data_IF_853955890749
#
_entry.id   IF_853955890749
#
_cell.length_a   1.000
_cell.length_b   1.000
_cell.length_c   1.000
_cell.angle_alpha   90.00
_cell.angle_beta   90.00
_cell.angle_gamma   90.00
#
_symmetry.space_group_name_H-M   'P 1'
#
loop_
_entity.id
_entity.type
_entity.pdbx_description
1 polymer ?
#
# COMPACT_ATOMS: atom_id res chain seq x y z
N UNK A 1 -3.93 -10.43 19.32
CA UNK A 1 -2.96 -10.99 20.15
C UNK A 1 -1.68 -11.00 18.92
N UNK A 2 -0.89 -11.13 19.86
CA UNK A 2 0.43 -11.46 18.62
C UNK A 2 1.20 -12.53 18.70
N UNK A 3 1.39 -13.59 18.28
CA UNK A 3 2.59 -14.47 18.49
C UNK A 3 4.00 -14.70 17.78
N UNK A 4 4.79 -14.46 18.01
CA UNK A 4 5.86 -14.38 17.51
C UNK A 4 6.98 -15.72 17.81
N UNK A 5 7.28 -16.86 16.63
CA UNK A 5 8.27 -17.73 16.83
C UNK A 5 9.62 -17.29 16.64
N UNK A 6 10.36 -18.00 16.85
CA UNK A 6 11.96 -18.12 16.58
C UNK A 6 12.16 -18.95 15.19
N UNK A 7 11.56 -18.77 13.73
CA UNK A 7 11.71 -19.30 13.22
C UNK A 7 12.27 -18.75 12.23
N UNK A 8 13.52 -19.36 10.84
CA UNK A 8 14.09 -18.29 10.34
C UNK A 8 13.65 -17.43 9.52
N UNK A 9 11.94 -17.12 9.29
CA UNK A 9 11.76 -16.26 8.47
C UNK A 9 10.86 -15.47 9.77
N UNK A 10 11.37 -15.73 11.03
CA UNK A 10 11.03 -14.84 11.92
C UNK A 10 8.89 -14.45 11.68
N UNK A 11 8.08 -15.67 11.79
CA UNK A 11 7.48 -15.50 11.28
C UNK A 11 6.36 -15.20 12.67
N UNK A 12 5.74 -14.14 12.49
CA UNK A 12 4.73 -13.57 13.39
C UNK A 12 2.88 -13.77 13.17
N UNK A 13 2.25 -14.89 14.23
CA UNK A 13 0.80 -14.80 13.63
C UNK A 13 -0.08 -13.54 14.76
N UNK A 14 -1.20 -12.92 14.12
CA UNK A 14 -2.22 -12.15 14.57
C UNK A 14 -3.04 -12.67 14.46
N UNK A 15 -3.69 -12.96 15.92
CA UNK A 15 -5.11 -14.02 16.30
C UNK A 15 -5.89 -12.72 16.85
N UNK A 16 -7.31 -12.58 16.33
CA UNK A 16 -8.11 -12.09 16.80
C UNK A 16 -9.40 -12.18 17.95
N UNK A 17 -8.63 -11.85 18.89
CA UNK A 17 -9.33 -12.32 20.17
C UNK A 17 -10.45 -13.11 20.77
N UNK A 18 -11.39 -12.08 19.93
CA UNK A 18 -13.03 -12.29 19.81
C UNK A 18 -13.45 -13.63 19.55
N UNK A 19 -12.94 -13.61 18.77
CA UNK A 19 -13.34 -14.98 17.51
C UNK A 19 -12.39 -16.32 17.51
N UNK A 20 -11.04 -15.98 18.13
CA UNK A 20 -10.24 -16.93 17.90
C UNK A 20 -9.14 -16.96 16.56
N UNK A 21 -9.89 -16.21 15.42
CA UNK A 21 -9.42 -16.45 14.31
C UNK A 21 -8.09 -16.22 14.03
N UNK A 22 -7.01 -16.87 12.95
CA UNK A 22 -6.36 -16.09 12.57
C UNK A 22 -6.54 -14.84 11.51
N UNK A 23 -5.96 -13.59 12.12
CA UNK A 23 -6.43 -12.51 11.30
C UNK A 23 -4.61 -12.24 10.20
N UNK A 24 -3.87 -12.54 10.23
CA UNK A 24 -2.81 -13.00 9.18
C UNK A 24 -1.44 -13.26 10.07
N UNK A 25 -0.61 -13.82 9.13
CA UNK A 25 0.59 -14.42 9.37
C UNK A 25 1.49 -13.90 8.27
N UNK A 26 2.50 -13.07 9.16
CA UNK A 26 3.54 -12.22 8.36
C UNK A 26 4.69 -13.08 8.94
N UNK A 27 5.70 -13.16 7.68
CA UNK A 27 6.97 -13.43 7.25
C UNK A 27 7.72 -12.43 6.93
N UNK A 28 9.10 -12.20 6.78
CA UNK A 28 10.00 -11.23 6.31
C UNK A 28 9.83 -10.66 5.30
N UNK A 29 9.20 -11.98 4.08
CA UNK A 29 9.27 -11.36 2.57
C UNK A 29 7.78 -10.68 2.97
N UNK A 30 7.26 -10.74 3.86
CA UNK A 30 5.70 -10.32 3.65
C UNK A 30 6.33 -8.71 4.33
N UNK A 31 7.01 -8.32 5.05
CA UNK A 31 7.59 -6.88 5.78
C UNK A 31 8.57 -6.23 4.58
N UNK A 32 9.24 -7.23 3.75
CA UNK A 32 9.91 -6.66 2.70
C UNK A 32 9.44 -5.69 1.71
N UNK A 33 7.77 -6.81 1.37
CA UNK A 33 6.56 -5.86 0.41
C UNK A 33 5.98 -5.12 1.39
N UNK A 34 5.83 -4.84 2.41
CA UNK A 34 5.03 -4.03 3.33
C UNK A 34 5.80 -2.68 3.14
N UNK A 35 7.03 -2.82 3.48
CA UNK A 35 8.07 -1.75 3.38
C UNK A 35 8.24 -1.12 1.77
N UNK A 36 8.08 -2.16 0.79
CA UNK A 36 8.52 -1.58 -0.66
C UNK A 36 7.09 -0.40 -0.79
N UNK A 37 5.35 -1.47 -0.16
CA UNK A 37 4.16 -0.35 -0.94
C UNK A 37 3.97 0.50 0.42
N UNK A 38 4.62 0.94 1.74
CA UNK A 38 4.74 1.92 2.04
C UNK A 38 5.71 2.94 1.41
N UNK A 39 6.61 2.66 1.17
CA UNK A 39 7.98 3.65 0.38
C UNK A 39 7.45 4.17 -0.89
N UNK A 40 7.00 3.28 -1.28
CA UNK A 40 7.10 3.66 -3.17
C UNK A 40 5.01 3.82 -3.57
N UNK A 41 4.34 3.47 -2.94
CA UNK A 41 2.55 3.88 -2.97
C UNK A 41 1.91 4.49 -1.69
N UNK A 42 2.71 4.50 -0.58
CA UNK A 42 2.03 5.13 0.53
C UNK A 42 2.49 6.32 0.86
N UNK A 43 3.63 6.99 -0.15
CA UNK A 43 4.19 8.01 0.38
C UNK A 43 4.92 8.00 1.88
N UNK A 44 5.42 7.15 2.09
CA UNK A 44 6.06 7.07 3.62
C UNK A 44 7.43 8.03 3.39
N UNK A 45 7.67 8.61 2.29
CA UNK A 45 8.71 9.59 2.47
C UNK A 45 8.35 10.99 2.86
N UNK A 46 7.08 11.11 2.90
CA UNK A 46 6.45 12.56 3.38
C UNK A 46 6.41 12.94 4.56
N UNK A 47 6.25 11.28 5.90
CA UNK A 47 5.44 11.07 7.14
C UNK A 47 6.28 12.48 7.66
N UNK A 48 7.51 13.21 7.81
CA UNK A 48 8.08 13.93 7.99
C UNK A 48 6.97 15.63 7.72
N UNK A 49 6.66 15.41 6.83
CA UNK A 49 5.53 16.76 6.15
C UNK A 49 4.43 17.04 7.02
N UNK A 50 3.97 16.01 7.60
CA UNK A 50 2.41 15.67 8.33
C UNK A 50 1.86 15.00 7.02
N UNK A 51 0.52 14.64 8.04
CA UNK A 51 -0.80 13.85 7.66
C UNK A 51 -1.19 14.99 6.23
N UNK A 52 -1.98 16.05 6.14
CA UNK A 52 -2.39 16.88 5.74
C UNK A 52 -1.80 16.70 4.38
N UNK A 53 -0.41 17.10 4.39
CA UNK A 53 0.69 17.40 3.30
C UNK A 53 0.68 16.30 2.08
N UNK A 54 1.32 14.88 3.18
CA UNK A 54 1.33 13.33 2.54
C UNK A 54 -0.33 12.93 1.81
N UNK A 55 -1.53 13.60 2.60
CA UNK A 55 -2.63 13.53 1.99
C UNK A 55 -3.17 14.06 0.52
N UNK A 56 -2.85 15.31 0.68
CA UNK A 56 -2.82 15.98 -0.75
C UNK A 56 -1.75 16.27 -2.12
N UNK A 57 -0.95 15.27 -1.41
CA UNK A 57 -0.04 15.01 -2.64
C UNK A 57 -0.47 13.49 -3.37
N UNK A 58 -0.79 13.03 -2.43
CA UNK A 58 -1.21 11.72 -3.04
C UNK A 58 -2.70 11.87 -3.84
N UNK A 59 -3.97 12.60 -3.57
CA UNK A 59 -4.64 13.20 -4.45
C UNK A 59 -4.36 13.95 -5.70
N UNK A 60 -3.05 14.60 -5.56
CA UNK A 60 -2.74 15.28 -6.61
C UNK A 60 -2.30 14.29 -7.59
N UNK A 61 -1.51 13.41 -6.85
CA UNK A 61 -0.90 12.24 -8.00
C UNK A 61 -2.40 11.29 -8.24
N UNK A 62 -3.21 11.12 -7.97
CA UNK A 62 -3.81 10.06 -8.08
C UNK A 62 -5.01 10.91 -9.65
N UNK A 63 -4.90 11.95 -9.09
CA UNK A 63 -6.12 13.07 -10.46
C UNK A 63 -5.17 12.84 -11.30
N UNK A 64 -3.80 12.99 -11.45
CA UNK A 64 -2.78 13.36 -12.56
C UNK A 64 -2.96 12.04 -13.37
N UNK A 65 -2.92 11.08 -12.64
CA UNK A 65 -2.57 9.49 -13.36
C UNK A 65 -4.13 9.69 -13.96
N UNK A 66 -5.14 9.96 -13.27
CA UNK A 66 -6.50 10.02 -14.00
C UNK A 66 -6.56 10.69 -15.47
N UNK A 67 -6.38 12.13 -15.29
CA UNK A 67 -6.34 12.63 -16.39
C UNK A 67 -5.13 11.79 -17.59
N UNK A 68 -4.08 11.63 -17.26
CA UNK A 68 -3.35 11.06 -18.34
C UNK A 68 -3.98 9.76 -18.83
N UNK A 69 -4.83 8.85 -18.20
CA UNK A 69 -5.34 7.43 -18.00
C UNK A 69 -6.63 8.26 -19.53
N UNK A 70 -7.82 9.06 -18.88
CA UNK A 70 -8.54 9.57 -19.51
C UNK A 70 -7.87 9.77 -21.06
N UNK A 71 -7.24 10.99 -20.74
CA UNK A 71 -6.64 11.31 -22.08
C UNK A 71 -6.19 10.16 -23.00
N UNK A 72 -5.10 9.24 -22.85
CA UNK A 72 -4.84 8.18 -23.81
C UNK A 72 -5.95 7.09 -23.95
N UNK A 73 -7.39 7.20 -23.32
CA UNK A 73 -8.30 6.69 -23.56
C UNK A 73 -9.29 7.56 -24.70
N UNK A 74 -9.26 8.49 -24.64
CA UNK A 74 -9.90 9.44 -25.98
C UNK A 74 -9.18 9.33 -26.62
N UNK A 75 -7.66 9.16 -26.48
CA UNK A 75 -6.88 9.70 -28.15
C UNK A 75 -7.01 7.37 -28.87
N UNK A 76 -7.25 6.66 -27.81
CA UNK A 76 -7.90 5.77 -28.66
C UNK A 76 -9.22 5.44 -29.56
N UNK A 77 -10.01 6.40 -28.58
CA UNK A 77 -11.18 6.27 -28.98
C UNK A 77 -11.33 7.10 -30.58
N UNK A 78 -10.71 7.94 -30.57
CA UNK A 78 -10.17 8.62 -31.35
C UNK A 78 -9.77 8.29 -33.14
N UNK A 79 -8.70 7.20 -32.69
CA UNK A 79 -8.06 6.23 -33.74
C UNK A 79 -8.59 5.11 -33.87
N UNK A 80 -9.30 4.61 -33.08
CA UNK A 80 -10.31 3.69 -33.29
C UNK A 80 -11.57 4.17 -34.34
N UNK A 81 -11.97 4.65 -34.67
CA UNK A 81 -12.43 5.65 -35.92
C UNK A 81 -12.29 5.92 -36.75
#
# INVERSE_FOLDING_TARGET
MKLAFATPEHTALYVEPASGRLAALVTDGDRREGLSFAVLHKFFLLDWAGKNVRDAVAILSALGVLVVTLYGFALLLRTRR
#
